data_IF_103767224817
#
_entry.id   IF_103767224817
#
_cell.length_a   1.000
_cell.length_b   1.000
_cell.length_c   1.000
_cell.angle_alpha   90.00
_cell.angle_beta   90.00
_cell.angle_gamma   90.00
#
_symmetry.space_group_name_H-M   'P 1'
#
loop_
_entity.id
_entity.type
_entity.pdbx_description
1 polymer ?
#
# COMPACT_ATOMS: atom_id res chain seq x y z
N UNK A 1 60.33 -7.56 -47.19
CA UNK A 1 59.15 -7.68 -45.94
C UNK A 1 58.30 -6.89 -45.79
N UNK A 2 56.81 -6.68 -46.08
CA UNK A 2 55.98 -6.21 -46.27
C UNK A 2 55.86 -5.09 -44.78
N UNK A 3 55.75 -4.28 -44.80
CA UNK A 3 55.58 -3.71 -43.57
C UNK A 3 53.53 -3.96 -43.12
N UNK A 4 53.46 -4.54 -42.49
CA UNK A 4 52.28 -4.20 -42.34
C UNK A 4 51.42 -2.65 -41.51
N UNK A 5 51.28 -2.21 -42.10
CA UNK A 5 50.31 -0.63 -41.07
C UNK A 5 49.07 -1.27 -40.60
N UNK A 6 49.12 -1.23 -39.12
CA UNK A 6 47.99 -1.33 -38.71
C UNK A 6 47.08 -0.04 -38.77
N UNK A 7 46.11 -0.02 -39.37
CA UNK A 7 45.48 1.15 -39.16
C UNK A 7 44.07 1.05 -38.46
N UNK A 8 43.86 1.47 -37.32
CA UNK A 8 43.55 1.14 -36.37
C UNK A 8 42.40 2.13 -36.86
N UNK A 9 41.03 2.01 -37.01
CA UNK A 9 39.51 2.38 -37.07
C UNK A 9 39.33 3.38 -35.61
N UNK A 10 39.04 4.56 -35.49
CA UNK A 10 38.67 5.25 -34.53
C UNK A 10 37.15 5.03 -34.35
N UNK A 11 36.71 3.87 -34.25
CA UNK A 11 35.32 3.72 -33.83
C UNK A 11 34.88 3.83 -32.44
N UNK A 12 35.45 5.16 -32.05
CA UNK A 12 34.34 5.71 -31.05
C UNK A 12 33.36 7.02 -31.60
N UNK A 13 31.83 6.62 -31.69
CA UNK A 13 31.56 7.57 -31.80
C UNK A 13 31.40 8.78 -31.30
N UNK A 14 31.70 10.12 -31.81
CA UNK A 14 31.74 11.32 -31.45
C UNK A 14 30.51 11.24 -30.28
N UNK A 15 30.98 12.42 -29.10
CA UNK A 15 30.13 12.88 -27.84
C UNK A 15 28.77 12.87 -28.60
N UNK A 16 27.66 12.39 -28.07
CA UNK A 16 26.22 12.68 -28.82
C UNK A 16 26.33 14.33 -28.32
N UNK A 17 26.52 15.52 -29.94
CA UNK A 17 26.16 16.66 -29.59
C UNK A 17 24.75 16.59 -28.79
N UNK A 18 25.38 17.85 -27.34
CA UNK A 18 24.19 18.65 -26.91
C UNK A 18 23.24 18.81 -27.24
N UNK A 19 22.26 18.08 -26.77
CA UNK A 19 20.94 18.54 -27.62
C UNK A 19 20.63 19.78 -27.41
N UNK A 20 20.19 20.04 -28.72
CA UNK A 20 19.29 21.15 -28.88
C UNK A 20 18.53 21.57 -27.17
N UNK A 21 18.93 22.80 -26.69
CA UNK A 21 18.58 23.13 -25.10
C UNK A 21 16.60 22.77 -25.59
N UNK A 22 16.32 21.86 -24.75
CA UNK A 22 14.79 21.46 -25.45
C UNK A 22 14.07 22.87 -24.70
N UNK A 23 13.29 22.86 -25.29
CA UNK A 23 12.00 23.81 -24.42
C UNK A 23 11.86 23.49 -23.24
N UNK A 24 12.24 24.58 -22.19
CA UNK A 24 11.73 24.55 -20.73
C UNK A 24 10.21 24.19 -20.29
N UNK A 25 9.97 23.54 -19.63
CA UNK A 25 8.88 22.64 -19.47
C UNK A 25 7.87 24.36 -18.80
N UNK A 26 8.35 25.10 -17.93
CA UNK A 26 7.86 26.10 -17.62
C UNK A 26 7.56 26.97 -18.60
N UNK A 27 8.08 26.98 -20.30
CA UNK A 27 7.86 28.07 -21.17
C UNK A 27 6.82 27.52 -22.28
N UNK A 28 6.33 26.23 -21.61
CA UNK A 28 5.26 25.46 -22.51
C UNK A 28 3.99 26.53 -22.44
N UNK A 29 3.02 26.83 -23.40
CA UNK A 29 1.89 27.39 -22.81
C UNK A 29 0.80 26.83 -21.54
N UNK A 30 0.30 27.50 -20.99
CA UNK A 30 -0.48 26.91 -19.99
C UNK A 30 -1.38 25.77 -19.89
N UNK A 31 -1.93 25.87 -21.07
CA UNK A 31 -2.95 24.65 -21.52
C UNK A 31 -2.09 23.70 -21.93
N UNK A 32 -0.82 23.45 -22.60
CA UNK A 32 -0.03 22.35 -22.54
C UNK A 32 0.47 21.72 -21.24
N UNK A 33 0.74 22.67 -20.16
CA UNK A 33 0.95 22.60 -19.00
C UNK A 33 0.23 21.74 -18.30
N UNK A 34 -1.25 22.34 -18.02
CA UNK A 34 -2.59 21.45 -17.46
C UNK A 34 -3.18 20.26 -17.68
N UNK A 35 -3.05 20.11 -19.41
CA UNK A 35 -2.43 18.79 -20.12
C UNK A 35 -1.75 17.48 -19.52
N UNK A 36 -0.06 18.39 -19.29
CA UNK A 36 0.76 17.56 -18.65
C UNK A 36 0.69 17.17 -17.23
N UNK A 37 -0.50 18.24 -16.36
CA UNK A 37 -0.71 17.81 -15.09
C UNK A 37 -1.58 16.94 -15.09
N UNK A 38 -2.72 17.17 -15.73
CA UNK A 38 -3.81 15.83 -15.58
C UNK A 38 -3.28 14.88 -15.98
N UNK A 39 -2.64 14.28 -16.70
CA UNK A 39 -2.45 13.26 -17.60
C UNK A 39 -1.38 12.35 -16.34
N UNK A 40 -0.63 13.53 -15.76
CA UNK A 40 0.45 12.88 -14.84
C UNK A 40 -0.08 12.83 -12.89
N UNK A 41 -1.27 13.25 -13.23
CA UNK A 41 -1.91 13.95 -11.45
C UNK A 41 -3.21 12.94 -11.44
N UNK A 42 -3.71 12.80 -12.50
CA UNK A 42 -5.46 12.47 -12.27
C UNK A 42 -4.96 11.18 -12.31
N UNK A 43 -5.52 10.15 -11.25
CA UNK A 43 -5.59 8.62 -11.58
C UNK A 43 -6.67 8.00 -11.58
N UNK A 44 -6.96 6.85 -11.36
CA UNK A 44 -8.53 5.95 -11.24
C UNK A 44 -8.44 6.21 -9.66
N UNK A 45 -9.75 6.11 -9.48
CA UNK A 45 -10.08 5.46 -7.97
C UNK A 45 -9.08 4.87 -7.53
N UNK A 46 -8.95 4.76 -6.38
CA UNK A 46 -7.93 3.80 -5.23
C UNK A 46 -8.31 1.85 -5.64
N UNK A 47 -9.94 2.02 -5.24
CA UNK A 47 -9.77 0.63 -5.61
C UNK A 47 -9.94 -0.16 -6.96
N UNK A 48 -10.29 0.78 -8.24
CA UNK A 48 -9.85 0.63 -9.30
C UNK A 48 -8.42 -0.03 -9.30
N UNK A 49 -7.75 0.24 -8.99
CA UNK A 49 -6.25 0.28 -9.14
C UNK A 49 -5.86 -1.51 -9.01
N UNK A 50 -5.16 -1.76 -9.94
CA UNK A 50 -4.91 -3.06 -10.16
C UNK A 50 -3.44 -3.54 -9.47
N UNK A 51 -3.10 -4.39 -9.19
CA UNK A 51 -1.54 -4.89 -8.80
C UNK A 51 -0.49 -4.74 -10.37
N UNK A 52 0.52 -4.19 -10.59
CA UNK A 52 1.44 -3.87 -11.30
C UNK A 52 1.71 -4.93 -11.74
N UNK A 53 2.26 -5.67 -12.61
CA UNK A 53 2.86 -6.84 -12.94
C UNK A 53 3.65 -7.73 -12.80
N UNK A 54 4.82 -6.86 -11.88
CA UNK A 54 5.81 -7.33 -10.69
C UNK A 54 5.75 -7.30 -9.31
N UNK A 55 4.33 -6.97 -8.84
CA UNK A 55 4.26 -6.87 -7.76
C UNK A 55 4.05 -8.08 -6.32
N UNK A 56 4.47 -8.27 -6.11
CA UNK A 56 4.14 -9.65 -5.35
C UNK A 56 3.11 -10.37 -5.04
N UNK A 57 2.10 -9.41 -4.91
CA UNK A 57 1.03 -9.78 -4.79
C UNK A 57 -0.14 -10.04 -5.93
N UNK A 58 0.53 -10.20 -7.06
CA UNK A 58 -0.21 -10.35 -8.08
C UNK A 58 -0.15 -11.42 -8.04
N UNK A 59 -1.58 -12.12 -8.39
CA UNK A 59 -1.51 -13.48 -8.39
C UNK A 59 -1.46 -13.98 -9.79
N UNK A 60 -0.29 -14.68 -10.26
CA UNK A 60 0.01 -15.64 -11.03
C UNK A 60 -0.28 -17.14 -11.05
N UNK A 61 -1.05 -17.18 -10.37
CA UNK A 61 -1.27 -18.86 -9.76
C UNK A 61 -3.02 -18.79 -9.61
N UNK A 62 -3.42 -20.10 -10.79
CA UNK A 62 -4.97 -19.77 -11.01
C UNK A 62 -5.89 -20.26 -9.78
N UNK A 63 -5.23 -20.66 -8.64
CA UNK A 63 -5.35 -21.07 -7.51
C UNK A 63 -5.17 -20.19 -6.30
N UNK A 64 -4.51 -18.60 -6.05
CA UNK A 64 -4.08 -17.91 -5.18
C UNK A 64 -5.76 -16.56 -5.57
N UNK A 65 -6.29 -15.83 -5.19
CA UNK A 65 -7.00 -14.75 -5.89
C UNK A 65 -5.89 -13.47 -5.73
N UNK A 66 -6.27 -12.74 -6.44
CA UNK A 66 -5.78 -11.31 -6.44
C UNK A 66 -6.21 -10.34 -5.18
N UNK A 67 -5.35 -9.94 -3.86
CA UNK A 67 -6.10 -9.21 -3.37
C UNK A 67 -6.08 -8.09 -3.65
N UNK A 68 -7.26 -7.06 -3.40
CA UNK A 68 -7.17 -5.88 -4.06
C UNK A 68 -5.89 -4.88 -3.25
N UNK A 69 -5.20 -4.17 -3.98
CA UNK A 69 -3.98 -3.10 -3.30
C UNK A 69 -4.55 -2.59 -2.65
N UNK A 70 -5.70 -1.47 -2.76
CA UNK A 70 -6.33 -0.86 -1.37
C UNK A 70 -6.53 -1.68 -0.18
N UNK A 71 -6.88 -2.22 -0.07
CA UNK A 71 -6.60 -3.08 1.24
C UNK A 71 -5.72 -4.05 1.75
N UNK A 72 -4.55 -3.84 0.67
CA UNK A 72 -3.33 -4.24 1.34
C UNK A 72 -2.31 -3.41 2.12
N UNK A 73 -3.18 -2.26 2.78
CA UNK A 73 -2.60 -1.48 3.73
C UNK A 73 -3.21 -0.94 5.07
N UNK A 74 -2.04 -0.80 6.06
CA UNK A 74 -3.05 -0.45 7.35
C UNK A 74 -2.48 0.85 7.32
N UNK A 75 -3.32 2.04 8.23
CA UNK A 75 -3.34 3.54 8.14
C UNK A 75 -3.48 3.51 9.69
N UNK A 76 -2.39 3.76 10.21
CA UNK A 76 -1.89 4.20 11.70
C UNK A 76 -2.50 6.30 12.07
N UNK A 77 -3.15 6.12 12.60
CA UNK A 77 -3.80 7.33 13.13
C UNK A 77 -2.97 8.08 14.15
N UNK A 78 -2.38 8.68 13.84
CA UNK A 78 -1.45 9.77 15.68
C UNK A 78 -2.02 10.49 15.69
N UNK A 79 -2.34 10.99 16.85
CA UNK A 79 -3.43 12.10 17.61
C UNK A 79 -2.63 13.36 18.11
N UNK A 80 -1.03 13.01 18.48
CA UNK A 80 -0.52 14.21 18.62
C UNK A 80 0.80 13.97 18.25
N UNK A 81 0.86 14.72 16.88
CA UNK A 81 0.02 15.54 16.14
C UNK A 81 -0.82 14.69 15.27
N UNK A 82 -1.96 15.13 15.05
CA UNK A 82 -3.06 14.49 14.06
C UNK A 82 -2.21 14.14 12.84
N UNK A 83 -1.88 13.13 12.60
CA UNK A 83 -1.21 12.80 11.37
C UNK A 83 -1.37 10.94 10.70
N UNK A 84 -1.90 10.90 9.59
CA UNK A 84 -2.08 9.49 8.78
C UNK A 84 -0.18 9.33 8.32
N UNK A 85 -0.26 8.40 8.76
CA UNK A 85 0.84 6.87 8.79
C UNK A 85 0.53 6.12 8.24
N UNK A 86 0.89 5.79 6.90
CA UNK A 86 0.23 4.37 6.23
C UNK A 86 1.74 3.49 6.10
N UNK A 87 0.93 2.60 6.26
CA UNK A 87 2.13 1.17 5.99
C UNK A 87 1.75 0.31 4.75
N UNK A 88 1.88 -0.07 3.59
CA UNK A 88 1.53 -1.31 2.98
C UNK A 88 2.25 -2.39 2.71
N UNK A 89 1.42 -3.26 2.29
CA UNK A 89 2.76 -4.64 1.89
C UNK A 89 3.32 -4.47 0.22
N UNK A 90 2.42 -3.72 -0.47
CA UNK A 90 2.71 -3.43 -2.06
C UNK A 90 2.55 -2.06 -2.15
N UNK A 91 3.29 -1.26 -3.34
CA UNK A 91 3.40 0.19 -3.72
C UNK A 91 2.07 0.10 -4.71
N UNK A 92 1.33 -0.94 -5.33
CA UNK A 92 0.32 -0.26 -6.22
C UNK A 92 -0.72 0.66 -6.27
N UNK A 93 -1.15 1.08 -4.91
CA UNK A 93 -2.12 1.85 -4.73
C UNK A 93 -1.74 2.91 -4.19
N UNK A 94 -0.71 3.16 -4.28
CA UNK A 94 0.01 4.53 -4.15
C UNK A 94 0.02 5.42 -5.12
N UNK A 95 -0.51 6.59 -5.20
CA UNK A 95 -0.37 7.64 -6.23
C UNK A 95 1.13 8.13 -6.97
N UNK A 96 1.06 7.63 -8.16
CA UNK A 96 2.01 8.67 -8.63
C UNK A 96 2.17 9.88 -9.17
N UNK A 97 3.59 10.13 -9.38
CA UNK A 97 3.76 11.23 -9.84
C UNK A 97 3.70 12.48 -8.35
N UNK A 98 3.45 12.10 -7.64
CA UNK A 98 2.72 13.34 -6.23
C UNK A 98 4.31 13.90 -6.01
N UNK A 99 5.29 13.50 -6.27
CA UNK A 99 6.77 14.51 -6.56
C UNK A 99 7.03 15.74 -7.38
N UNK A 100 5.59 15.40 -8.30
CA UNK A 100 5.68 17.11 -9.23
C UNK A 100 5.15 17.68 -8.66
N UNK A 101 3.97 17.74 -7.14
CA UNK A 101 3.69 18.20 -6.45
C UNK A 101 4.56 18.91 -5.66
N UNK A 102 6.14 18.94 -5.31
CA UNK A 102 6.96 19.25 -4.73
C UNK A 102 8.53 19.95 -5.37
N UNK A 103 8.01 19.50 -6.50
CA UNK A 103 9.23 20.06 -7.78
C UNK A 103 9.51 21.09 -7.44
N UNK A 104 8.73 22.30 -7.41
CA UNK A 104 9.23 23.92 -7.40
C UNK A 104 7.45 24.38 -7.05
N UNK A 105 7.54 26.11 -6.43
CA UNK A 105 6.28 26.45 -5.99
C UNK A 105 5.83 26.65 -7.16
N UNK A 106 5.93 27.17 -8.57
CA UNK A 106 5.74 27.78 -9.69
C UNK A 106 4.71 26.47 -9.86
N UNK A 107 5.11 24.71 -9.93
CA UNK A 107 4.43 23.71 -10.78
C UNK A 107 3.54 23.59 -9.47
N UNK A 108 4.16 23.29 -8.26
CA UNK A 108 2.98 23.36 -6.84
C UNK A 108 1.39 24.00 -7.00
N UNK A 109 1.90 25.47 -7.82
CA UNK A 109 0.51 26.69 -7.59
C UNK A 109 -0.51 26.00 -8.99
N UNK A 110 0.44 25.70 -10.14
CA UNK A 110 -0.29 24.80 -11.20
C UNK A 110 -1.15 23.90 -10.72
N UNK A 111 -0.57 22.78 -10.33
CA UNK A 111 -0.58 21.62 -10.79
C UNK A 111 -1.50 20.62 -9.44
N UNK A 112 -1.37 22.21 -8.02
CA UNK A 112 -2.18 21.27 -7.11
C UNK A 112 -3.59 21.36 -7.10
N UNK A 113 -4.18 22.61 -7.61
CA UNK A 113 -5.95 22.61 -8.13
C UNK A 113 -6.23 21.49 -9.71
N UNK A 114 -5.39 20.99 -9.94
CA UNK A 114 -5.73 19.56 -10.94
C UNK A 114 -5.90 19.03 -10.05
N UNK A 115 -4.91 18.37 -8.76
CA UNK A 115 -4.52 17.41 -8.30
C UNK A 115 -6.13 17.16 -6.84
N UNK A 116 -5.97 18.64 -6.46
CA UNK A 116 -7.21 18.33 -5.79
C UNK A 116 -8.58 18.69 -5.87
N UNK A 117 -9.15 18.52 -7.45
CA UNK A 117 -9.94 18.70 -8.21
C UNK A 117 -10.20 17.44 -8.70
N UNK A 118 -9.93 16.71 -9.82
CA UNK A 118 -10.17 16.07 -10.70
C UNK A 118 -9.87 14.16 -10.31
N UNK A 119 -9.67 14.35 -8.85
CA UNK A 119 -9.15 12.81 -8.24
C UNK A 119 -10.30 12.91 -7.39
N UNK A 120 -10.90 11.37 -7.33
CA UNK A 120 -11.29 10.77 -5.71
C UNK A 120 -10.42 10.29 -5.00
N UNK A 121 -10.50 10.71 -3.32
CA UNK A 121 -10.25 10.65 -2.28
C UNK A 121 -10.82 9.40 -1.73
N UNK A 122 -10.12 8.40 -1.90
CA UNK A 122 -10.99 7.02 -1.26
C UNK A 122 -9.71 7.10 0.20
N UNK A 123 -10.65 6.55 1.31
CA UNK A 123 -10.41 6.18 2.63
C UNK A 123 -11.05 5.20 3.08
N UNK A 124 -10.62 4.08 3.95
CA UNK A 124 -11.23 2.72 4.38
C UNK A 124 -12.07 3.13 6.04
N UNK A 125 -11.77 4.69 6.78
CA UNK A 125 -12.95 4.65 7.20
C UNK A 125 -13.11 6.35 7.64
N UNK A 126 -14.12 6.63 8.04
CA UNK A 126 -14.27 8.23 8.21
C UNK A 126 -13.52 9.14 9.33
N UNK A 127 -12.69 8.44 9.79
CA UNK A 127 -11.95 9.08 10.71
C UNK A 127 -10.74 9.45 10.07
N UNK A 128 -10.37 8.55 9.23
CA UNK A 128 -8.97 9.03 8.30
C UNK A 128 -9.90 10.57 7.40
N UNK A 129 -10.76 10.23 7.03
CA UNK A 129 -11.44 11.71 6.57
C UNK A 129 -11.62 12.78 7.14
N UNK A 130 -11.82 12.37 9.00
CA UNK A 130 -11.27 13.84 9.76
C UNK A 130 -10.21 14.02 9.47
N UNK A 131 -9.49 13.15 9.65
CA UNK A 131 -7.50 13.54 9.90
C UNK A 131 -7.49 14.08 9.03
N UNK A 132 -7.27 13.53 7.32
CA UNK A 132 -6.83 14.14 6.04
C UNK A 132 -7.26 15.06 6.11
N UNK A 133 -8.59 15.56 5.96
CA UNK A 133 -8.89 17.05 5.46
C UNK A 133 -8.92 18.31 6.97
N UNK A 134 -9.47 17.91 8.17
CA UNK A 134 -8.97 19.22 9.18
C UNK A 134 -7.69 19.23 9.41
N UNK A 135 -7.13 18.33 9.03
CA UNK A 135 -5.87 18.03 9.96
C UNK A 135 -4.34 18.54 9.26
N UNK A 136 -4.68 17.59 8.01
CA UNK A 136 -3.44 17.06 6.98
C UNK A 136 -3.32 18.44 6.22
N UNK A 137 -4.47 18.26 6.01
CA UNK A 137 -5.02 19.18 4.45
C UNK A 137 -5.24 20.84 4.65
N UNK A 138 -4.14 20.97 3.79
CA UNK A 138 -4.35 22.63 3.86
C UNK A 138 -5.92 23.05 3.80
N UNK A 139 -5.82 24.23 4.55
CA UNK A 139 -7.49 25.18 4.23
C UNK A 139 -7.70 25.51 2.66
N UNK A 140 -6.68 25.98 2.01
CA UNK A 140 -6.50 26.40 0.78
C UNK A 140 -6.93 25.18 -0.70
N UNK A 141 -6.83 24.04 -0.14
CA UNK A 141 -7.01 23.07 -0.87
C UNK A 141 -8.61 22.17 -0.29
N UNK A 142 -9.22 22.56 0.97
CA UNK A 142 -10.23 21.72 0.92
C UNK A 142 -11.63 21.56 0.39
N UNK A 143 -11.34 23.26 -0.41
CA UNK A 143 -12.65 23.38 -1.34
C UNK A 143 -12.54 23.41 -2.92
N UNK A 144 -11.21 22.33 -3.24
CA UNK A 144 -11.12 21.57 -4.34
C UNK A 144 -11.28 20.51 -4.37
N UNK A 145 -11.23 19.80 -2.85
CA UNK A 145 -11.98 18.39 -3.15
C UNK A 145 -13.26 17.87 -3.72
N UNK A 146 -13.49 17.76 -4.86
CA UNK A 146 -14.71 17.17 -5.28
C UNK A 146 -15.18 15.95 -5.34
N UNK A 147 -14.71 14.65 -4.84
CA UNK A 147 -14.98 13.66 -5.19
C UNK A 147 -14.20 12.60 -3.25
N UNK A 148 -15.25 12.38 -2.68
CA UNK A 148 -14.33 11.06 -1.72
C UNK A 148 -15.41 10.29 -1.72
N UNK A 149 -14.72 9.22 -1.63
CA UNK A 149 -15.00 7.46 -1.28
C UNK A 149 -14.95 7.09 -0.04
N UNK A 150 -15.82 6.43 0.68
CA UNK A 150 -15.60 6.16 2.02
C UNK A 150 -15.52 4.39 1.44
N UNK A 151 -14.75 3.59 1.85
CA UNK A 151 -14.90 2.19 1.44
C UNK A 151 -14.52 1.62 2.43
N UNK A 152 -15.23 1.09 3.67
CA UNK A 152 -14.55 0.08 4.33
C UNK A 152 -15.50 -1.12 4.24
N UNK A 153 -14.42 -2.08 4.49
CA UNK A 153 -14.94 -3.86 4.69
C UNK A 153 -15.20 -3.78 6.02
N UNK A 154 -15.07 -3.14 6.79
CA UNK A 154 -16.12 -3.06 8.06
C UNK A 154 -17.30 -2.59 8.24
N UNK A 155 -18.45 -3.05 8.83
CA UNK A 155 -20.01 -2.63 8.59
C UNK A 155 -20.06 -1.12 9.74
N UNK A 156 -18.97 -1.37 10.75
CA UNK A 156 -19.00 -0.28 11.83
C UNK A 156 -18.10 0.94 11.33
N UNK A 157 -17.95 1.05 10.56
CA UNK A 157 -17.16 2.29 9.74
C UNK A 157 -15.34 2.18 10.36
N UNK A 158 -15.25 1.25 10.90
CA UNK A 158 -13.91 1.04 11.82
C UNK A 158 -13.28 -0.10 11.69
N UNK A 159 -12.54 0.02 10.35
CA UNK A 159 -11.58 -1.07 10.22
C UNK A 159 -10.38 -1.40 10.90
N UNK A 160 -10.05 -2.49 10.99
CA UNK A 160 -9.26 -2.99 11.32
C UNK A 160 -7.88 -2.91 10.77
N UNK A 161 -7.98 -2.58 9.63
CA UNK A 161 -6.89 -1.63 8.56
C UNK A 161 -6.22 -0.33 9.31
N UNK A 162 -7.39 0.51 9.89
CA UNK A 162 -7.04 1.70 10.55
C UNK A 162 -7.47 1.50 12.28
N UNK A 163 -5.89 1.97 12.46
CA UNK A 163 -5.94 1.54 14.16
C UNK A 163 -5.28 3.39 14.75
N UNK A 164 -5.16 3.59 15.79
CA UNK A 164 -5.13 4.66 16.70
C UNK A 164 -4.12 4.05 17.05
N UNK A 165 -2.57 5.37 17.30
CA UNK A 165 -1.88 5.09 17.67
C UNK A 165 -1.80 5.30 19.36
N UNK A 166 -2.82 4.04 20.01
CA UNK A 166 -3.09 4.51 21.37
C UNK A 166 -2.61 2.90 21.73
N UNK A 167 -2.43 2.91 23.20
CA UNK A 167 -2.08 1.43 24.06
C UNK A 167 -3.33 0.88 24.61
N UNK A 168 -4.13 0.90 24.10
CA UNK A 168 -5.61 0.54 24.36
C UNK A 168 -5.85 -1.14 24.35
N UNK A 169 -6.78 -1.75 25.15
CA UNK A 169 -6.74 -2.89 24.46
C UNK A 169 -8.25 -2.84 23.52
N UNK A 170 -8.97 -1.76 23.23
CA UNK A 170 -10.11 -1.86 22.48
C UNK A 170 -9.09 -0.95 21.26
N UNK A 171 -8.34 -1.57 20.14
CA UNK A 171 -7.60 -0.87 19.23
C UNK A 171 -8.47 -0.24 18.05
N UNK A 172 -9.56 -0.41 17.94
CA UNK A 172 -10.74 -0.10 16.67
C UNK A 172 -10.77 1.49 16.96
N UNK A 173 -10.61 2.02 16.05
CA UNK A 173 -10.46 3.72 16.27
C UNK A 173 -12.38 3.75 15.96
N UNK A 174 -12.92 4.71 17.38
CA UNK A 174 -14.27 5.04 17.35
C UNK A 174 -14.16 5.99 16.31
N UNK A 175 -15.72 5.33 15.62
CA UNK A 175 -16.12 6.75 14.43
C UNK A 175 -16.39 7.60 14.89
N UNK A 176 -16.41 9.04 15.67
CA UNK A 176 -17.20 10.10 15.59
C UNK A 176 -17.76 10.61 14.24
N UNK A 177 -19.05 10.03 13.91
CA UNK A 177 -20.08 10.39 13.03
C UNK A 177 -20.29 12.12 13.01
N UNK A 178 -20.59 12.14 14.37
CA UNK A 178 -20.91 14.05 14.11
C UNK A 178 -19.74 14.92 13.38
N UNK A 179 -18.69 14.48 13.88
CA UNK A 179 -17.21 15.53 13.42
C UNK A 179 -17.04 14.65 11.82
N UNK A 180 -17.47 13.40 11.22
CA UNK A 180 -17.23 13.14 10.05
C UNK A 180 -18.30 14.11 9.45
N UNK A 181 -19.62 14.41 9.38
CA UNK A 181 -20.66 14.97 8.77
C UNK A 181 -20.22 16.43 8.79
N UNK A 182 -19.84 16.91 9.92
CA UNK A 182 -19.49 18.22 9.96
C UNK A 182 -18.19 18.70 9.34
N UNK A 183 -17.05 17.63 9.21
CA UNK A 183 -15.93 17.79 8.31
C UNK A 183 -16.80 18.02 6.57
N UNK A 184 -17.54 16.91 6.42
CA UNK A 184 -18.24 16.86 5.31
C UNK A 184 -18.78 18.27 4.50
N UNK A 185 -19.62 18.55 5.30
CA UNK A 185 -20.37 19.72 5.39
C UNK A 185 -19.65 21.17 5.33
N UNK A 186 -18.33 21.08 5.96
CA UNK A 186 -17.05 21.92 5.49
C UNK A 186 -16.30 22.11 4.13
N UNK A 187 -16.32 20.79 3.21
CA UNK A 187 -15.93 20.91 2.05
C UNK A 187 -16.81 21.03 1.00
N UNK A 188 -16.78 22.54 0.65
CA UNK A 188 -17.40 23.22 -0.03
C UNK A 188 -17.49 23.40 -1.87
N UNK A 189 -16.75 22.57 -2.46
CA UNK A 189 -16.37 21.76 -3.43
C UNK A 189 -17.08 20.36 -3.68
N UNK A 190 -17.22 19.97 -2.41
CA UNK A 190 -17.74 18.42 -2.80
C UNK A 190 -18.60 18.22 -3.43
N UNK A 191 -18.71 17.77 -4.34
CA UNK A 191 -19.68 17.11 -5.47
C UNK A 191 -20.42 15.27 -5.53
N UNK A 192 -19.19 14.49 -5.15
CA UNK A 192 -19.78 13.54 -4.99
C UNK A 192 -19.00 12.95 -3.12
N UNK A 193 -20.09 12.02 -2.54
CA UNK A 193 -19.82 11.19 -1.83
C UNK A 193 -19.84 9.94 -1.68
N UNK A 194 -19.28 8.83 -2.07
CA UNK A 194 -19.17 7.66 -1.79
C UNK A 194 -19.07 7.18 -0.60
N UNK A 195 -20.17 6.19 0.14
CA UNK A 195 -20.00 6.12 1.36
C UNK A 195 -21.09 4.68 1.88
N UNK A 196 -20.92 4.13 2.80
CA UNK A 196 -21.70 2.53 3.18
C UNK A 196 -23.07 3.30 4.04
N UNK A 197 -23.66 2.89 3.62
CA UNK A 197 -25.47 2.82 4.33
C UNK A 197 -25.50 3.32 5.53
N UNK A 198 -24.40 2.38 6.40
CA UNK A 198 -24.25 2.63 7.95
C UNK A 198 -23.73 3.28 8.34
N UNK A 199 -23.14 4.34 7.47
CA UNK A 199 -22.51 5.21 8.19
C UNK A 199 -23.59 6.86 7.88
N UNK A 200 -24.81 6.57 7.50
CA UNK A 200 -25.97 7.22 7.19
C UNK A 200 -27.24 6.44 8.63
N UNK A 201 -27.49 5.10 8.55
CA UNK A 201 -27.90 4.55 9.67
C UNK A 201 -27.15 4.82 10.74
N UNK A 202 -26.05 5.19 11.39
CA UNK A 202 -25.80 5.38 12.89
C UNK A 202 -26.12 6.73 12.83
N UNK A 203 -26.00 7.63 11.91
CA UNK A 203 -26.35 8.96 12.20
C UNK A 203 -27.02 9.79 11.61
N UNK A 204 -28.28 9.24 10.96
CA UNK A 204 -29.39 10.02 9.79
C UNK A 204 -29.90 11.29 10.30
N UNK A 205 -29.74 11.97 11.62
CA UNK A 205 -30.13 13.31 11.52
C UNK A 205 -29.22 14.27 11.60
N UNK A 206 -27.52 13.85 11.17
CA UNK A 206 -26.83 14.62 11.36
C UNK A 206 -26.69 14.76 9.79
N UNK A 207 -26.77 13.46 8.94
CA UNK A 207 -26.34 13.35 7.91
C UNK A 207 -27.77 14.08 7.00
N UNK A 208 -28.56 14.13 7.26
CA UNK A 208 -30.12 14.67 6.96
C UNK A 208 -29.87 16.20 6.68
N UNK A 209 -29.75 16.65 7.97
CA UNK A 209 -29.02 18.20 7.99
C UNK A 209 -28.00 18.62 6.68
N UNK A 210 -26.56 17.42 6.80
CA UNK A 210 -26.15 17.73 5.88
C UNK A 210 -26.18 17.71 4.71
N UNK A 211 -27.03 16.79 4.17
CA UNK A 211 -27.77 16.86 2.72
C UNK A 211 -28.82 17.96 2.61
N UNK A 212 -29.59 18.83 3.35
CA UNK A 212 -30.56 20.08 3.24
C UNK A 212 -29.61 20.63 2.62
N UNK A 213 -28.03 21.33 3.56
CA UNK A 213 -26.69 22.27 3.60
C UNK A 213 -26.31 21.85 2.00
N UNK A 214 -26.25 20.67 1.63
CA UNK A 214 -24.66 20.29 0.29
C UNK A 214 -26.40 19.94 -0.24
N UNK A 215 -27.60 20.51 -0.77
CA UNK A 215 -28.35 20.03 -2.04
C UNK A 215 -27.48 19.72 -3.55
N UNK A 216 -26.68 19.89 -4.18
CA UNK A 216 -25.87 19.61 -4.73
C UNK A 216 -25.04 18.33 -4.66
N UNK A 217 -24.70 17.87 -3.76
CA UNK A 217 -23.97 16.79 -3.76
C UNK A 217 -24.98 15.78 -3.62
N UNK A 218 -24.01 14.79 -4.33
CA UNK A 218 -24.72 13.38 -5.12
C UNK A 218 -24.07 12.23 -3.94
N UNK A 219 -24.53 11.79 -3.54
CA UNK A 219 -24.22 10.49 -2.59
C UNK A 219 -24.77 8.88 -3.10
N UNK A 220 -23.44 8.57 -3.14
CA UNK A 220 -23.33 6.80 -3.61
C UNK A 220 -23.31 6.00 -2.68
N UNK A 221 -24.37 5.67 -2.57
CA UNK A 221 -24.39 4.03 -1.92
C UNK A 221 -23.71 2.73 -1.92
N UNK A 222 -22.60 2.63 -1.36
CA UNK A 222 -22.03 1.00 -1.35
C UNK A 222 -21.36 0.78 -0.52
N UNK A 223 -21.38 -0.93 -0.63
CA UNK A 223 -21.33 -1.83 0.44
C UNK A 223 -20.30 -3.05 0.04
N UNK A 224 -19.19 -2.96 0.73
CA UNK A 224 -17.87 -3.75 0.53
C UNK A 224 -17.97 -4.90 1.33
N UNK A 225 -18.32 -6.04 0.91
CA UNK A 225 -18.73 -7.24 1.67
C UNK A 225 -17.69 -8.14 0.99
N UNK A 226 -17.28 -8.33 2.58
CA UNK A 226 -15.79 -9.59 2.42
C UNK A 226 -16.14 -10.93 2.88
N UNK A 227 -16.79 -11.58 1.81
CA UNK A 227 -16.55 -12.72 1.82
C UNK A 227 -15.65 -14.04 2.02
N UNK A 228 -15.83 -14.46 3.08
CA UNK A 228 -14.91 -15.34 3.53
C UNK A 228 -15.83 -16.67 4.28
N UNK A 229 -14.54 -17.46 3.96
CA UNK A 229 -15.19 -19.29 3.48
C UNK A 229 -15.30 -19.95 4.90
N UNK A 230 -14.57 -19.16 6.21
CA UNK A 230 -14.84 -20.23 7.29
C UNK A 230 -16.37 -19.88 8.63
N UNK A 231 -16.43 -18.80 8.16
CA UNK A 231 -18.38 -18.58 8.97
C UNK A 231 -19.83 -18.29 8.21
N UNK A 232 -20.66 -18.25 8.37
CA UNK A 232 -22.03 -17.98 7.83
C UNK A 232 -22.29 -16.34 8.82
N UNK A 233 -21.43 -16.34 9.64
CA UNK A 233 -21.60 -15.18 10.29
C UNK A 233 -20.47 -13.90 9.63
N UNK A 234 -20.44 -12.82 10.02
CA UNK A 234 -19.45 -11.93 8.82
C UNK A 234 -18.39 -11.95 10.52
N UNK A 235 -17.51 -12.80 10.26
CA UNK A 235 -16.38 -12.75 10.98
C UNK A 235 -15.72 -11.38 10.36
N UNK A 236 -15.06 -10.43 11.48
CA UNK A 236 -13.53 -9.54 11.13
C UNK A 236 -12.80 -9.83 10.32
N UNK A 237 -13.06 -9.47 8.96
CA UNK A 237 -12.47 -9.22 7.59
C UNK A 237 -11.05 -9.54 8.29
N UNK A 238 -9.88 -9.86 6.95
CA UNK A 238 -8.83 -10.02 7.40
C UNK A 238 -7.42 -8.85 7.79
N UNK A 239 -7.00 -8.53 8.97
CA UNK A 239 -6.04 -7.41 9.31
C UNK A 239 -4.80 -8.04 7.71
N UNK A 240 -4.09 -6.63 7.57
CA UNK A 240 -3.30 -6.73 6.61
C UNK A 240 -2.21 -7.39 7.18
N UNK A 241 -1.43 -7.43 8.67
CA UNK A 241 -0.76 -8.30 9.41
C UNK A 241 -0.83 -9.80 8.94
N UNK A 242 -2.41 -10.48 8.98
CA UNK A 242 -2.55 -11.06 8.20
C UNK A 242 -2.98 -11.58 6.89
N UNK A 243 -1.99 -10.70 6.07
CA UNK A 243 -2.19 -10.42 4.30
C UNK A 243 -2.74 -11.72 3.66
N UNK A 244 -1.74 -12.87 4.55
CA UNK A 244 -2.91 -14.60 3.68
C UNK A 244 -3.93 -14.68 3.60
N UNK A 245 -4.68 -13.95 4.44
CA UNK A 245 -6.62 -14.36 4.40
C UNK A 245 -6.99 -13.06 3.42
N UNK A 246 -6.55 -12.50 2.49
CA UNK A 246 -6.66 -11.41 1.20
C UNK A 246 -6.74 -12.34 0.53
N UNK A 247 -5.50 -13.40 0.10
CA UNK A 247 -5.45 -14.55 -0.97
C UNK A 247 -7.04 -15.36 -0.66
N UNK A 248 -7.65 -15.29 -0.02
CA UNK A 248 -9.13 -16.48 0.04
C UNK A 248 -10.18 -15.42 0.60
N UNK A 249 -10.40 -14.06 0.49
CA UNK A 249 -11.52 -13.63 0.74
C UNK A 249 -11.83 -13.07 -0.81
N UNK A 250 -13.12 -13.30 -1.42
CA UNK A 250 -13.70 -12.53 -1.95
C UNK A 250 -14.01 -10.88 -1.61
N UNK A 251 -14.39 -9.70 -1.74
CA UNK A 251 -14.27 -8.80 -1.98
C UNK A 251 -15.67 -8.31 -3.04
N UNK A 252 -16.85 -8.04 -2.19
CA UNK A 252 -18.17 -7.93 -3.20
C UNK A 252 -18.03 -6.26 -2.91
N UNK A 253 -18.38 -5.62 -3.75
CA UNK A 253 -18.70 -3.73 -4.10
C UNK A 253 -19.97 -3.82 -4.28
N UNK A 254 -21.13 -3.56 -3.33
CA UNK A 254 -22.06 -3.43 -4.01
C UNK A 254 -22.86 -1.91 -4.09
N UNK A 255 -23.19 -1.53 -5.41
CA UNK A 255 -23.15 -0.05 -5.87
C UNK A 255 -25.07 -0.25 -5.44
N UNK A 256 -25.69 0.64 -4.30
CA UNK A 256 -27.13 0.59 -4.50
C UNK A 256 -27.62 1.80 -5.42
N UNK A 257 -26.92 2.80 -5.78
CA UNK A 257 -26.97 3.78 -6.85
C UNK A 257 -26.97 4.93 -5.94
N UNK A 258 -27.12 6.31 -6.49
CA UNK A 258 -26.94 7.57 -6.52
C UNK A 258 -28.09 7.83 -6.12
N UNK A 259 -28.04 8.88 -4.98
CA UNK A 259 -28.96 9.80 -4.39
C UNK A 259 -28.83 11.01 -4.41
N UNK A 260 -29.91 12.27 -4.48
CA UNK A 260 -29.68 13.34 -4.23
C UNK A 260 -30.87 14.31 -3.54
N UNK A 261 -30.76 14.87 -2.75
CA UNK A 261 -31.50 15.65 -2.04
C UNK A 261 -32.86 16.56 -3.12
N UNK A 262 -34.04 15.95 -3.00
CA UNK A 262 -34.89 16.29 -4.30
C UNK A 262 -35.49 17.47 -3.85
N UNK A 263 -35.86 18.23 -2.79
CA UNK A 263 -36.68 19.13 -2.68
C UNK A 263 -35.68 20.76 -2.93
N UNK A 264 -35.82 21.30 -3.82
CA UNK A 264 -35.18 22.69 -3.64
C UNK A 264 -35.95 23.79 -3.03
N UNK A 265 -37.67 23.65 -2.55
CA UNK A 265 -38.24 24.34 -2.12
C UNK A 265 -38.63 24.22 -1.06
N UNK A 266 -38.51 23.54 -0.08
CA UNK A 266 -38.42 23.26 1.48
C UNK A 266 -37.41 24.11 2.00
N UNK A 267 -37.87 24.94 2.86
CA UNK A 267 -36.92 25.97 3.47
C UNK A 267 -36.24 24.93 4.67
N UNK A 268 -34.68 25.58 4.78
CA UNK A 268 -34.18 24.55 5.52
C UNK A 268 -34.66 24.55 6.89
N UNK A 269 -35.21 25.38 7.66
CA UNK A 269 -36.03 25.48 8.73
C UNK A 269 -36.82 24.49 9.10
N UNK A 270 -37.68 24.05 8.10
CA UNK A 270 -38.87 23.56 8.71
C UNK A 270 -37.99 22.15 9.55
N UNK A 271 -39.27 22.05 10.51
CA UNK A 271 -38.84 21.33 11.30
C UNK A 271 -39.38 19.79 11.07
N UNK A 272 -39.21 19.23 9.87
CA UNK A 272 -39.83 18.14 9.30
C UNK A 272 -37.98 17.91 9.15
N UNK A 273 -37.08 17.60 10.11
CA UNK A 273 -35.56 16.67 10.27
C UNK A 273 -35.74 15.62 10.34
N UNK A 274 -36.74 15.09 11.14
CA UNK A 274 -37.07 13.82 11.56
C UNK A 274 -37.51 13.16 10.57
N UNK A 275 -38.35 13.71 9.61
CA UNK A 275 -39.03 13.14 8.40
C UNK A 275 -38.06 13.08 7.28
N UNK A 276 -37.12 13.20 7.39
CA UNK A 276 -36.26 13.40 6.01
C UNK A 276 -34.89 11.86 6.94
N UNK A 277 -34.78 12.20 8.51
CA UNK A 277 -33.55 11.34 9.19
C UNK A 277 -34.05 10.31 8.90
N UNK A 278 -35.58 9.83 8.99
CA UNK A 278 -36.66 8.29 8.85
C UNK A 278 -36.16 8.02 7.59
N UNK A 279 -36.97 8.78 6.83
CA UNK A 279 -36.46 8.23 4.97
C UNK A 279 -35.14 7.84 5.09
N UNK A 280 -34.08 8.71 4.78
CA UNK A 280 -32.29 8.17 4.90
C UNK A 280 -32.38 6.62 5.66
N UNK A 281 -32.99 6.86 6.59
CA UNK A 281 -32.96 5.49 7.70
C UNK A 281 -33.46 4.24 7.11
N UNK A 282 -34.76 4.64 6.61
CA UNK A 282 -35.42 3.64 5.40
C UNK A 282 -34.28 3.27 4.19
N UNK A 283 -34.01 4.19 3.79
CA UNK A 283 -33.28 3.64 2.07
C UNK A 283 -31.93 2.84 2.47
N UNK A 284 -31.25 3.07 3.67
CA UNK A 284 -29.93 2.69 4.57
C UNK A 284 -30.57 1.18 5.18
N UNK A 285 -31.90 0.98 5.42
CA UNK A 285 -31.98 -0.09 5.56
C UNK A 285 -32.50 -1.36 4.50
N UNK A 286 -32.89 -0.83 3.53
CA UNK A 286 -33.30 -1.51 2.15
C UNK A 286 -32.01 -1.74 1.57
N UNK A 287 -30.48 -0.88 1.74
CA UNK A 287 -29.86 -1.37 0.98
C UNK A 287 -28.90 -2.62 1.93
N UNK A 288 -29.33 -2.84 3.06
CA UNK A 288 -28.87 -3.28 4.11
C UNK A 288 -29.63 -5.15 3.71
N UNK A 289 -30.94 -5.02 3.47
CA UNK A 289 -31.51 -5.80 3.18
C UNK A 289 -31.03 -6.58 1.97
N UNK A 290 -30.58 -5.67 0.72
CA UNK A 290 -30.16 -6.05 -0.83
C UNK A 290 -28.91 -6.48 -0.51
N UNK A 291 -28.18 -5.96 0.22
CA UNK A 291 -26.53 -6.73 0.62
C UNK A 291 -26.81 -7.77 1.40
N UNK A 292 -27.94 -8.40 2.45
CA UNK A 292 -28.08 -9.88 2.85
C UNK A 292 -28.47 -10.32 2.04
N UNK A 293 -28.91 -10.23 1.13
CA UNK A 293 -29.48 -11.05 -0.62
C UNK A 293 -28.55 -11.47 -0.94
N UNK A 294 -27.87 -10.40 -1.71
CA UNK A 294 -26.41 -10.66 -2.29
C UNK A 294 -25.73 -11.86 -1.79
N UNK A 295 -25.56 -11.26 -0.81
CA UNK A 295 -24.12 -12.26 -0.02
C UNK A 295 -24.93 -13.91 0.29
N UNK A 296 -26.07 -13.88 0.68
CA UNK A 296 -26.28 -15.41 0.57
C UNK A 296 -26.56 -15.58 -0.54
N UNK A 297 -27.37 -15.02 -1.85
CA UNK A 297 -27.27 -15.72 -3.53
C UNK A 297 -25.68 -15.83 -3.95
N UNK A 298 -24.52 -14.90 -3.33
CA UNK A 298 -23.02 -15.66 -3.47
C UNK A 298 -22.44 -16.27 -3.00
N UNK A 299 -22.94 -16.65 -1.83
CA UNK A 299 -22.59 -17.78 -0.98
C UNK A 299 -23.34 -19.04 -1.37
N UNK A 300 -24.42 -19.25 -1.83
CA UNK A 300 -25.02 -20.38 -2.30
C UNK A 300 -24.69 -20.67 -3.57
N UNK A 301 -24.39 -20.01 -4.60
CA UNK A 301 -24.23 -20.25 -5.97
C UNK A 301 -22.67 -20.11 -6.41
N UNK A 302 -21.73 -19.82 -5.51
CA UNK A 302 -20.51 -19.56 -5.93
C UNK A 302 -19.19 -20.07 -5.25
N UNK A 303 -20.14 -20.29 -3.89
CA UNK A 303 -19.09 -20.90 -2.81
C UNK A 303 -19.86 -21.69 -1.94
N UNK A 304 -19.13 -22.81 -2.50
CA UNK A 304 -19.52 -24.24 -2.38
C UNK A 304 -19.33 -24.45 -0.92
N UNK A 305 -20.14 -24.57 -0.16
CA UNK A 305 -20.30 -24.95 1.27
C UNK A 305 -19.05 -25.92 1.71
N UNK A 306 -18.78 -27.05 0.78
CA UNK A 306 -18.56 -28.18 0.74
C UNK A 306 -17.21 -28.07 0.95
N UNK A 307 -17.00 -28.31 2.10
CA UNK A 307 -15.26 -28.46 3.01
C UNK A 307 -14.50 -29.55 2.36
N UNK A 308 -13.44 -29.83 2.00
CA UNK A 308 -12.51 -30.54 1.16
C UNK A 308 -11.59 -30.27 2.55
N UNK A 309 -11.87 -30.96 3.81
CA UNK A 309 -10.88 -31.43 4.19
C UNK A 309 -9.95 -32.31 3.60
N UNK A 310 -9.11 -31.59 3.33
CA UNK A 310 -7.47 -32.59 2.95
C UNK A 310 -7.38 -33.59 4.15
N UNK A 311 -7.60 -34.74 4.72
CA UNK A 311 -7.56 -35.78 5.56
C UNK A 311 -5.72 -34.85 5.73
N UNK A 312 -5.59 -34.44 7.58
CA UNK A 312 -4.67 -34.52 7.21
C UNK A 312 -3.68 -36.00 7.15
N UNK A 313 -2.59 -35.49 6.38
CA UNK A 313 -1.50 -37.03 6.78
C UNK A 313 -1.29 -37.09 7.92
N UNK A 314 -1.57 -38.07 8.30
CA UNK A 314 -1.44 -38.93 9.36
C UNK A 314 0.09 -38.83 10.17
N UNK A 315 1.10 -38.14 9.45
CA UNK A 315 2.40 -37.58 9.89
C UNK A 315 2.68 -36.15 9.91
N UNK A 316 1.09 -35.58 9.93
CA UNK A 316 1.33 -34.28 10.18
C UNK A 316 1.76 -33.59 11.55
N UNK A 317 3.08 -33.45 11.85
CA UNK A 317 3.36 -33.34 13.36
C UNK A 317 2.10 -32.08 14.01
N UNK A 318 2.29 -31.40 15.18
CA UNK A 318 1.52 -30.59 15.66
C UNK A 318 2.51 -29.27 16.14
N UNK A 319 3.66 -29.42 14.58
CA UNK A 319 4.68 -28.05 15.15
C UNK A 319 4.93 -27.87 13.49
N UNK A 320 4.22 -28.59 12.57
CA UNK A 320 4.30 -28.67 11.25
C UNK A 320 3.30 -27.14 11.25
N UNK A 321 3.34 -25.93 11.15
CA UNK A 321 3.14 -24.62 10.11
C UNK A 321 2.84 -24.89 8.61
N UNK A 322 2.07 -26.05 8.09
CA UNK A 322 1.47 -26.61 6.87
C UNK A 322 0.45 -25.56 6.68
N UNK A 323 0.64 -24.62 5.77
CA UNK A 323 -0.41 -23.71 5.71
C UNK A 323 -1.29 -24.33 4.87
N UNK A 324 -2.30 -24.81 5.06
CA UNK A 324 -3.39 -25.46 4.58
C UNK A 324 -3.35 -24.55 3.40
N UNK A 325 -3.57 -25.12 2.21
CA UNK A 325 -3.97 -24.30 0.84
C UNK A 325 -5.62 -24.99 1.02
N UNK A 326 -6.31 -24.36 0.76
CA UNK A 326 -7.56 -24.09 1.11
C UNK A 326 -7.73 -23.94 -0.50
N UNK A 327 -8.68 -24.57 -1.28
CA UNK A 327 -8.93 -23.98 -2.40
C UNK A 327 -10.40 -24.20 -2.69
N UNK A 328 -10.42 -23.47 -2.87
CA UNK A 328 -11.95 -23.14 -3.51
C UNK A 328 -12.21 -23.51 -4.69
N UNK A 329 -13.30 -24.71 -5.03
CA UNK A 329 -13.54 -25.09 -6.05
C UNK A 329 -15.29 -24.08 -6.52
N UNK A 330 -14.98 -23.05 -7.67
CA UNK A 330 -16.41 -22.62 -7.73
C UNK A 330 -17.30 -23.93 -8.32
N UNK A 331 -18.23 -24.90 -7.73
CA UNK A 331 -18.43 -25.83 -8.10
C UNK A 331 -19.63 -25.34 -9.43
N UNK A 332 -19.56 -25.89 -10.67
CA UNK A 332 -20.58 -26.35 -11.41
C UNK A 332 -20.05 -24.94 -12.75
N UNK A 333 -19.28 -24.47 -13.38
CA UNK A 333 -19.15 -23.48 -14.94
C UNK A 333 -19.98 -22.25 -14.29
N UNK A 334 -20.07 -21.94 -13.05
CA UNK A 334 -19.88 -19.81 -12.84
C UNK A 334 -19.10 -19.43 -13.22
N UNK A 335 -18.54 -19.26 -14.44
CA UNK A 335 -17.74 -18.17 -14.88
C UNK A 335 -18.13 -16.72 -14.34
N UNK A 336 -17.69 -16.47 -13.13
CA UNK A 336 -17.12 -15.12 -12.79
C UNK A 336 -15.69 -15.13 -12.91
N UNK A 337 -15.19 -15.50 -14.53
CA UNK A 337 -14.15 -15.05 -15.23
C UNK A 337 -14.06 -13.73 -14.52
N UNK A 338 -12.26 -13.30 -14.86
CA UNK A 338 -11.97 -11.93 -14.84
C UNK A 338 -12.92 -11.01 -15.54
N UNK A 339 -13.23 -11.51 -16.91
CA UNK A 339 -13.99 -10.88 -17.77
C UNK A 339 -15.46 -10.61 -17.35
N UNK A 340 -15.62 -10.89 -16.45
CA UNK A 340 -16.93 -10.86 -15.53
C UNK A 340 -16.69 -10.31 -14.19
N UNK A 341 -16.02 -9.10 -13.96
CA UNK A 341 -15.76 -8.66 -12.45
C UNK A 341 -17.10 -8.04 -11.97
N UNK A 342 -17.57 -7.99 -12.69
CA UNK A 342 -19.27 -6.89 -12.99
C UNK A 342 -20.05 -7.48 -13.36
N UNK A 343 -21.30 -7.81 -12.12
CA UNK A 343 -22.41 -8.36 -12.56
C UNK A 343 -23.76 -6.95 -12.35
N UNK A 344 -25.19 -7.62 -13.09
CA UNK A 344 -26.19 -6.80 -12.80
C UNK A 344 -26.84 -7.52 -11.82
N UNK A 345 -27.52 -7.67 -10.46
CA UNK A 345 -27.83 -7.91 -10.22
C UNK A 345 -29.52 -7.39 -10.01
N UNK A 346 -30.95 -7.64 -9.83
CA UNK A 346 -31.87 -7.76 -9.50
C UNK A 346 -32.60 -8.17 -8.04
N UNK A 347 -32.73 -7.28 -6.98
CA UNK A 347 -33.44 -7.83 -6.29
C UNK A 347 -34.76 -8.16 -5.90
N UNK A 348 -35.13 -9.27 -5.23
CA UNK A 348 -36.51 -9.50 -5.29
C UNK A 348 -37.77 -8.12 -4.97
N UNK A 349 -37.33 -7.36 -4.78
CA UNK A 349 -37.65 -5.66 -5.16
C UNK A 349 -37.70 -5.46 -6.56
N UNK A 350 -37.17 -6.01 -7.16
CA UNK A 350 -37.17 -5.46 -8.56
C UNK A 350 -35.95 -4.14 -8.97
N UNK A 351 -35.21 -3.78 -7.80
CA UNK A 351 -33.98 -2.68 -7.58
C UNK A 351 -32.92 -3.61 -8.60
N UNK A 352 -32.43 -2.90 -9.35
CA UNK A 352 -30.95 -3.16 -10.03
C UNK A 352 -30.24 -2.58 -9.49
N UNK A 353 -29.37 -3.65 -8.52
CA UNK A 353 -27.97 -2.99 -8.44
C UNK A 353 -27.04 -3.32 -8.83
N UNK A 354 -25.73 -2.83 -8.86
CA UNK A 354 -24.39 -3.11 -9.74
C UNK A 354 -23.72 -3.85 -8.89
N UNK A 355 -23.14 -4.90 -8.95
CA UNK A 355 -22.51 -5.81 -8.20
C UNK A 355 -20.82 -6.21 -9.25
N UNK A 356 -19.67 -5.68 -8.22
CA UNK A 356 -18.54 -5.77 -8.78
C UNK A 356 -17.48 -6.93 -7.88
N UNK A 357 -16.97 -7.40 -8.37
CA UNK A 357 -15.81 -8.53 -7.35
C UNK A 357 -14.81 -7.65 -7.54
N UNK A 358 -13.53 -8.54 -6.74
CA UNK A 358 -12.35 -8.11 -6.00
C UNK A 358 -12.09 -9.55 -5.81
N UNK A 359 -10.90 -9.77 -5.61
CA UNK A 359 -9.86 -11.32 -5.20
C UNK A 359 -10.70 -12.58 -6.19
N UNK A 360 -10.92 -12.20 -7.31
CA UNK A 360 -11.25 -13.72 -8.35
C UNK A 360 -9.65 -14.09 -8.68
N UNK A 361 -9.61 -15.46 -8.74
CA UNK A 361 -8.62 -15.77 -9.35
C UNK A 361 -8.96 -15.63 -11.03
N UNK A 362 -7.59 -15.72 -11.45
CA UNK A 362 -7.32 -15.39 -12.78
C UNK A 362 -8.01 -16.67 -13.67
N UNK A 363 -8.60 -16.69 -14.84
CA UNK A 363 -9.49 -17.68 -15.57
C UNK A 363 -8.12 -18.04 -16.19
N UNK A 364 -8.34 -19.10 -16.23
CA UNK A 364 -7.43 -20.41 -16.80
C UNK A 364 -6.34 -19.75 -18.45
N UNK A 365 -7.16 -18.92 -19.33
CA UNK A 365 -6.86 -18.27 -20.11
C UNK A 365 -5.71 -17.37 -19.69
N UNK A 366 -6.15 -16.55 -18.94
CA UNK A 366 -5.71 -15.63 -18.05
C UNK A 366 -4.46 -15.77 -17.61
N UNK A 367 -4.48 -17.07 -16.64
CA UNK A 367 -3.24 -17.09 -16.10
C UNK A 367 -1.90 -17.92 -16.96
N UNK A 368 -2.53 -18.62 -18.17
CA UNK A 368 -1.57 -19.14 -19.31
C UNK A 368 -0.92 -17.63 -20.17
N UNK A 369 -1.68 -16.46 -20.39
CA UNK A 369 -1.20 -15.33 -21.11
C UNK A 369 -0.20 -14.58 -20.40
N UNK A 370 -0.78 -14.19 -18.96
CA UNK A 370 0.40 -13.35 -18.00
C UNK A 370 1.54 -14.42 -17.61
N UNK A 371 1.45 -16.05 -18.18
CA UNK A 371 2.93 -16.41 -17.91
C UNK A 371 3.59 -16.39 -19.17
N UNK A 372 2.85 -16.85 -19.57
CA UNK A 372 3.39 -16.19 -21.60
C UNK A 372 4.26 -14.54 -21.48
N UNK A 373 3.60 -13.70 -20.99
CA UNK A 373 3.85 -12.07 -20.98
C UNK A 373 5.32 -12.33 -20.29
N UNK A 374 5.05 -12.58 -19.00
CA UNK A 374 6.06 -12.97 -18.24
C UNK A 374 7.29 -13.50 -18.75
N UNK A 375 6.89 -14.18 -19.15
CA UNK A 375 8.33 -15.50 -20.17
C UNK A 375 9.15 -14.32 -20.71
N UNK A 376 8.25 -13.94 -21.79
CA UNK A 376 8.92 -12.83 -22.86
C UNK A 376 9.43 -11.94 -21.97
N UNK A 377 9.07 -11.28 -20.97
CA UNK A 377 9.83 -10.33 -20.39
C UNK A 377 11.14 -10.63 -19.65
N UNK A 378 10.93 -11.81 -19.18
CA UNK A 378 12.01 -12.08 -18.72
C UNK A 378 13.05 -12.05 -19.56
N UNK A 379 12.84 -12.94 -20.77
CA UNK A 379 13.86 -13.26 -22.06
C UNK A 379 14.62 -12.00 -22.66
N UNK A 380 13.69 -11.28 -22.57
CA UNK A 380 14.11 -9.75 -23.34
C UNK A 380 15.52 -9.08 -21.78
N UNK A 381 14.68 -9.28 -21.11
CA UNK A 381 15.81 -8.80 -19.97
C UNK A 381 17.17 -9.20 -19.55
N UNK A 382 17.21 -10.71 -19.75
CA UNK A 382 18.24 -11.78 -20.31
C UNK A 382 18.95 -11.23 -21.04
N UNK A 383 17.95 -11.00 -22.15
CA UNK A 383 18.91 -10.71 -23.35
C UNK A 383 19.37 -9.07 -23.13
N UNK A 384 19.41 -7.91 -22.84
CA UNK A 384 19.69 -7.08 -22.16
C UNK A 384 20.99 -7.29 -21.21
N UNK A 385 20.47 -7.72 -19.99
CA UNK A 385 20.97 -7.51 -19.04
C UNK A 385 21.82 -8.74 -18.51
N UNK A 386 21.57 -9.83 -19.27
CA UNK A 386 22.17 -11.45 -19.15
C UNK A 386 21.92 -12.04 -17.83
N UNK A 387 20.67 -11.23 -17.32
CA UNK A 387 20.41 -11.93 -15.89
C UNK A 387 18.82 -11.14 -15.93
N UNK A 388 18.19 -11.86 -15.21
CA UNK A 388 16.53 -10.79 -14.76
C UNK A 388 16.98 -10.83 -13.48
N UNK A 389 16.16 -9.41 -13.48
CA UNK A 389 16.48 -8.49 -11.61
C UNK A 389 16.20 -9.66 -10.31
N UNK A 390 15.20 -10.16 -10.60
CA UNK A 390 14.74 -11.67 -9.31
C UNK A 390 16.17 -12.59 -9.20
N UNK A 391 16.99 -12.86 -10.38
CA UNK A 391 18.48 -13.20 -10.18
C UNK A 391 19.43 -12.18 -9.91
N UNK A 392 19.37 -10.86 -10.24
CA UNK A 392 20.19 -10.28 -9.52
C UNK A 392 20.42 -9.76 -8.05
N UNK A 393 18.71 -9.70 -7.56
CA UNK A 393 18.50 -9.34 -6.31
C UNK A 393 18.41 -11.05 -5.46
N UNK A 394 18.34 -12.24 -5.91
CA UNK A 394 19.18 -13.24 -5.21
C UNK A 394 20.95 -13.22 -5.24
N UNK A 395 21.21 -12.60 -6.10
CA UNK A 395 22.56 -12.98 -6.17
C UNK A 395 23.31 -12.02 -4.98
N UNK A 396 22.68 -10.45 -4.90
CA UNK A 396 22.83 -9.53 -3.91
C UNK A 396 22.45 -10.21 -2.69
N UNK A 397 21.77 -10.77 -2.57
CA UNK A 397 21.65 -11.33 -1.00
C UNK A 397 22.62 -12.38 -0.89
N UNK A 398 22.60 -13.20 -1.91
CA UNK A 398 23.60 -14.35 -1.56
C UNK A 398 25.05 -13.82 -1.23
N UNK A 399 25.80 -12.62 -1.98
CA UNK A 399 26.54 -11.97 -1.78
C UNK A 399 26.27 -11.30 0.08
N UNK A 400 25.83 -10.79 0.43
CA UNK A 400 25.72 -9.94 1.76
C UNK A 400 25.75 -11.17 2.23
N UNK A 401 24.67 -12.41 2.61
CA UNK A 401 25.10 -13.22 3.43
C UNK A 401 26.28 -14.08 3.58
N UNK A 402 26.91 -14.14 2.72
CA UNK A 402 28.80 -14.42 2.57
C UNK A 402 29.40 -13.72 2.86
N UNK A 403 29.40 -12.35 3.30
CA UNK A 403 29.46 -11.18 3.91
C UNK A 403 29.43 -11.44 5.38
N UNK A 404 28.57 -11.57 5.78
CA UNK A 404 28.12 -11.69 7.01
C UNK A 404 28.33 -12.91 7.86
N UNK A 405 28.74 -14.11 7.26
CA UNK A 405 29.50 -15.32 7.41
C UNK A 405 30.86 -15.22 7.22
N UNK A 406 31.24 -14.33 6.88
CA UNK A 406 33.13 -13.45 6.96
C UNK A 406 33.60 -13.31 8.30
N UNK A 407 32.53 -12.00 8.44
CA UNK A 407 32.50 -10.86 9.36
C UNK A 407 32.26 -12.47 10.53
N UNK A 408 31.34 -12.93 11.08
CA UNK A 408 31.49 -13.83 12.00
C UNK A 408 32.65 -14.76 12.15
N UNK A 409 33.01 -15.55 11.30
CA UNK A 409 34.36 -16.17 10.69
C UNK A 409 35.53 -15.30 11.79
N UNK A 410 35.55 -14.04 11.39
CA UNK A 410 36.62 -13.10 11.40
C UNK A 410 36.35 -12.99 13.57
N UNK A 411 35.36 -12.66 13.74
CA UNK A 411 35.26 -12.38 15.02
C UNK A 411 35.50 -13.33 15.67
N UNK A 412 35.17 -14.86 15.22
CA UNK A 412 35.55 -16.14 15.97
C UNK A 412 36.91 -16.18 15.87
N UNK A 413 37.24 -15.78 14.87
CA UNK A 413 38.67 -16.32 15.10
C UNK A 413 39.29 -15.27 15.84
N UNK A 414 39.27 -13.88 15.80
CA UNK A 414 39.37 -12.90 16.62
C UNK A 414 39.48 -13.60 18.30
N UNK A 415 38.43 -14.05 18.41
CA UNK A 415 37.89 -14.22 20.13
C UNK A 415 39.10 -15.08 20.46
N UNK A 416 39.08 -16.61 19.62
CA UNK A 416 40.37 -17.64 19.40
C UNK A 416 41.60 -16.83 19.89
N UNK A 417 41.82 -16.18 19.20
CA UNK A 417 43.23 -15.44 19.15
C UNK A 417 43.19 -14.91 20.52
N UNK A 418 42.36 -14.17 20.74
CA UNK A 418 42.59 -13.53 22.33
C UNK A 418 42.12 -14.52 23.16
N UNK A 419 41.38 -15.75 23.29
CA UNK A 419 41.50 -16.45 24.24
C UNK A 419 42.55 -17.26 24.00
N UNK A 420 43.47 -17.50 23.11
CA UNK A 420 44.81 -18.13 23.25
C UNK A 420 45.72 -16.95 24.07
N UNK A 421 45.41 -15.85 23.57
CA UNK A 421 46.89 -14.79 24.53
C UNK A 421 46.12 -14.85 25.70
N UNK A 422 45.22 -15.65 26.28
CA UNK A 422 44.78 -15.56 27.66
C UNK A 422 45.09 -16.68 28.70
N UNK A 423 45.17 -17.38 27.72
CA UNK A 423 45.89 -18.98 28.16
C UNK A 423 47.28 -18.39 28.96
N UNK A 424 47.90 -18.84 29.86
CA UNK A 424 48.69 -18.65 31.12
C UNK A 424 49.54 -19.53 30.21
N UNK A 425 50.95 -19.02 29.59
CA UNK A 425 51.95 -20.25 28.96
C UNK A 425 52.22 -21.30 30.18
N UNK A 426 52.10 -22.48 30.15
CA UNK A 426 52.53 -23.16 31.05
C UNK A 426 53.72 -23.66 31.75
N UNK A 427 54.84 -23.40 31.04
CA UNK A 427 56.22 -23.07 30.70
C UNK A 427 57.04 -21.94 30.96
N UNK A 428 55.99 -20.45 31.62
CA UNK A 428 56.86 -19.83 32.06
C UNK A 428 57.20 -19.60 33.71
N UNK A 429 58.27 -20.38 33.49
CA UNK A 429 59.37 -20.56 34.69
C UNK A 429 59.53 -19.09 35.11
N UNK A 430 59.25 -18.58 36.56
CA UNK A 430 59.21 -17.28 36.91
C UNK A 430 60.40 -16.69 36.30
N UNK A 431 59.50 -15.53 35.90
CA UNK A 431 60.41 -14.43 35.28
C UNK A 431 61.25 -13.45 36.39
N UNK A 432 62.43 -13.57 36.45
CA UNK A 432 62.56 -12.15 37.54
C UNK A 432 62.47 -10.70 37.59
N UNK A 433 61.93 -10.22 38.70
CA UNK A 433 60.97 -9.25 38.70
C UNK A 433 61.75 -8.02 38.20
N UNK A 434 63.24 -8.21 37.88
CA UNK A 434 64.00 -7.01 37.69
C UNK A 434 63.56 -7.27 35.87
N UNK A 435 63.71 -8.29 35.52
CA UNK A 435 63.65 -9.10 33.77
C UNK A 435 62.17 -8.31 33.55
N UNK A 436 60.77 -8.49 34.16
CA UNK A 436 59.75 -8.24 33.93
C UNK A 436 59.33 -6.37 33.96
N UNK A 437 60.31 -5.92 35.04
CA UNK A 437 60.23 -4.19 35.12
C UNK A 437 60.84 -3.46 33.65
N UNK A 438 61.88 -4.29 33.21
CA UNK A 438 62.36 -3.93 31.99
C UNK A 438 62.00 -3.93 30.54
N UNK A 439 61.18 -5.15 30.55
CA UNK A 439 60.18 -5.33 29.63
C UNK A 439 58.69 -4.62 29.79
N UNK A 440 58.46 -4.02 30.70
CA UNK A 440 57.24 -3.36 30.42
C UNK A 440 57.87 -1.78 30.34
N UNK A 441 59.19 -1.46 30.74
CA UNK A 441 59.23 -0.24 30.22
C UNK A 441 59.60 -0.19 28.86
N UNK A 442 60.06 -0.90 28.21
CA UNK A 442 60.45 -1.32 26.87
C UNK A 442 59.11 -1.40 26.09
N UNK A 443 58.08 -2.15 26.36
CA UNK A 443 56.92 -2.40 26.23
C UNK A 443 56.39 -0.58 25.99
N UNK A 444 56.17 -0.17 26.89
CA UNK A 444 56.07 1.39 27.10
C UNK A 444 56.50 2.62 26.56
N UNK A 445 57.92 2.77 25.70
CA UNK A 445 58.59 3.15 25.11
C UNK A 445 58.01 2.59 24.15
N UNK A 446 57.75 1.76 23.45
CA UNK A 446 57.26 1.17 22.13
C UNK A 446 55.79 1.69 21.84
N UNK A 447 55.23 2.17 22.72
CA UNK A 447 53.64 2.24 22.69
C UNK A 447 53.94 3.84 22.32
N UNK A 448 54.06 4.40 23.46
CA UNK A 448 55.27 5.94 23.20
C UNK A 448 54.99 5.92 21.64
N UNK A 449 56.30 5.74 21.19
CA UNK A 449 56.71 5.96 19.68
C UNK A 449 55.28 5.08 18.93
N UNK A 450 54.75 4.27 18.75
CA UNK A 450 53.93 3.99 17.78
C UNK A 450 52.71 5.44 18.42
N UNK A 451 52.54 5.18 19.27
CA UNK A 451 51.17 6.61 19.15
C UNK A 451 51.59 8.18 18.96
N UNK A 452 53.14 8.27 18.62
CA UNK A 452 53.53 9.45 18.15
C UNK A 452 53.58 9.57 16.53
N UNK A 453 54.02 8.46 15.97
CA UNK A 453 53.86 8.12 14.49
C UNK A 453 52.02 8.16 13.68
N UNK A 454 51.39 7.76 14.78
CA UNK A 454 49.77 7.21 14.24
C UNK A 454 49.41 9.18 14.30
N UNK A 455 49.84 9.75 15.64
CA UNK A 455 49.40 11.08 15.63
C UNK A 455 50.45 12.14 14.38
N UNK A 456 51.62 11.98 14.19
CA UNK A 456 52.23 12.44 12.80
C UNK A 456 51.43 12.16 11.65
N UNK A 457 50.71 10.79 11.80
CA UNK A 457 50.29 10.47 10.30
C UNK A 457 48.88 11.40 9.99
N UNK A 458 47.94 11.57 11.16
CA UNK A 458 46.67 12.09 11.05
C UNK A 458 47.04 13.54 10.96
N UNK A 459 47.61 14.10 11.29
CA UNK A 459 48.24 15.41 11.56
C UNK A 459 48.92 15.63 9.44
N UNK A 460 49.24 14.65 9.07
CA UNK A 460 49.55 14.38 7.60
C UNK A 460 48.04 14.38 7.04
N UNK A 461 47.40 13.64 6.74
CA UNK A 461 46.06 13.35 6.39
C UNK A 461 45.27 14.58 6.45
N UNK A 462 45.15 15.25 7.51
CA UNK A 462 44.58 17.14 8.16
C UNK A 462 44.89 17.69 6.94
N UNK A 463 46.69 17.50 6.27
CA UNK A 463 46.81 18.98 5.86
C UNK A 463 46.58 18.70 4.50
N UNK A 464 46.11 17.25 3.95
CA UNK A 464 45.81 16.78 2.49
C UNK A 464 44.34 17.27 2.29
N UNK A 465 43.94 17.00 3.32
CA UNK A 465 42.25 17.66 3.24
C UNK A 465 41.90 19.29 2.94
N UNK A 466 42.80 19.77 3.79
CA UNK A 466 42.87 21.25 3.69
C UNK A 466 43.16 22.00 2.51
N UNK A 467 43.75 21.32 1.39
CA UNK A 467 44.52 22.08 0.04
C UNK A 467 43.62 20.84 -0.89
N UNK A 468 42.90 20.05 -0.90
CA UNK A 468 41.74 19.58 -2.10
C UNK A 468 40.46 19.59 -2.13
#
# INVERSE_FOLDING_TARGET
MPTLTLTIRPDFPLPPRPRRRGILFLQLPREVRDQIYECSLVEPKRHDISHEADCSHKSTQSQLWEPPAFLLKNVMIRENPYRLVAESACDCDKRKCMNLLLANRQVHAEAAPVFWSRNAFCFLSAFEVCVALRHNLRYQYRNLVTEICVMSPADNGAPLHVLLDRPSPDNACPTDWPLFWHTISNCAGLIMLQISPRMIWASADRFARMARKRRMLTIDLVTLLPLYHRSPEPVEYPSCACWMSHYYTIYVELSHGSYYYKDPDSMPDSDDLDADAKDWRYVASECFHEAGEVNRHIRREYLDERYYRRPASPHASSQDDESWLYYFNLSRGGLISQEKSEMSWTSQKGNACHVRFYGLPLSGRQAMQATKERLVREKEQRALNGMTDAEAERKKQSLQLKKEKRKKLEEERRAISEQERRRPDPDVDWVDPEVARRQMKEAAEKEVRKSQKENAETRRMERKRVHG
#
